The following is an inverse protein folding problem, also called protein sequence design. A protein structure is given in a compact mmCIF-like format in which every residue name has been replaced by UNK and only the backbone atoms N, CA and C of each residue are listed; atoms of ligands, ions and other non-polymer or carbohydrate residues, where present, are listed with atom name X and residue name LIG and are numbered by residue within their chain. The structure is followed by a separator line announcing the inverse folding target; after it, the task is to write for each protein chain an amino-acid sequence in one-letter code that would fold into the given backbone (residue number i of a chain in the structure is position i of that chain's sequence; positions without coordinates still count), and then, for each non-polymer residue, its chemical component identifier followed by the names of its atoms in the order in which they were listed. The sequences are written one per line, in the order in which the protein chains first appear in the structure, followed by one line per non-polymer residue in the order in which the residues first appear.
data_IF_037696151753
#
_entry.id   IF_037696151753
#
_cell.length_a   1.000
_cell.length_b   1.000
_cell.length_c   1.000
_cell.angle_alpha   90.00
_cell.angle_beta   90.00
_cell.angle_gamma   90.00
#
_symmetry.space_group_name_H-M   'P 1'
#
loop_
_entity.id
_entity.type
_entity.pdbx_description
1 polymer ?
#
# COMPACT_ATOMS: atom_id res chain seq x y z
N UNK A 1 30.04 -32.58 25.32
CA UNK A 1 29.88 -31.41 24.16
C UNK A 1 29.27 -31.18 23.24
N UNK A 2 27.62 -30.99 23.92
CA UNK A 2 26.79 -30.91 22.77
C UNK A 2 26.70 -29.17 22.21
N UNK A 3 27.12 -29.30 20.57
CA UNK A 3 26.49 -28.22 20.42
C UNK A 3 25.23 -28.11 19.65
N UNK A 4 24.35 -26.98 20.52
CA UNK A 4 23.04 -26.98 19.75
C UNK A 4 23.03 -26.01 18.64
N UNK A 5 22.56 -26.18 17.76
CA UNK A 5 22.63 -25.84 16.54
C UNK A 5 21.24 -25.04 16.12
N UNK A 6 21.58 -24.02 16.72
CA UNK A 6 19.95 -22.77 16.48
C UNK A 6 19.79 -23.01 15.58
N UNK A 7 18.96 -23.89 14.80
CA UNK A 7 18.43 -23.66 13.71
C UNK A 7 17.13 -22.27 13.79
N UNK A 8 17.85 -21.03 13.53
CA UNK A 8 16.95 -19.86 13.48
C UNK A 8 15.78 -19.80 13.08
N UNK A 9 15.11 -20.27 13.57
CA UNK A 9 13.25 -20.06 13.58
C UNK A 9 13.28 -18.49 12.54
N UNK A 10 13.14 -18.66 11.43
CA UNK A 10 13.12 -17.63 10.58
C UNK A 10 11.28 -16.94 11.29
N UNK A 11 11.60 -15.79 11.91
CA UNK A 11 10.36 -15.44 12.50
C UNK A 11 9.37 -14.84 11.45
N UNK A 12 8.73 -15.39 11.38
CA UNK A 12 7.99 -15.05 10.15
C UNK A 12 6.59 -14.28 10.90
N UNK A 13 7.25 -12.80 10.96
CA UNK A 13 6.47 -12.05 11.55
C UNK A 13 4.92 -11.83 10.83
N UNK A 14 3.90 -12.12 11.60
CA UNK A 14 2.78 -12.55 11.27
C UNK A 14 2.18 -11.19 10.19
N UNK A 15 3.00 -9.88 10.46
CA UNK A 15 2.33 -8.62 9.85
C UNK A 15 3.15 -8.54 8.39
N UNK A 16 4.06 -9.65 7.98
CA UNK A 16 4.84 -9.62 6.49
C UNK A 16 4.36 -10.61 5.51
N UNK A 17 3.86 -10.34 4.56
CA UNK A 17 3.60 -11.28 3.47
C UNK A 17 4.80 -10.91 2.51
N UNK A 18 5.77 -12.20 2.13
CA UNK A 18 6.18 -12.39 0.90
C UNK A 18 5.50 -11.89 -0.67
N UNK A 19 5.83 -11.32 -1.36
CA UNK A 19 5.10 -11.40 -3.07
C UNK A 19 5.27 -12.61 -3.80
N UNK A 20 4.48 -12.87 -4.48
CA UNK A 20 4.57 -13.88 -5.39
C UNK A 20 5.27 -13.89 -6.73
N UNK A 21 5.73 -14.52 -7.34
CA UNK A 21 6.75 -14.35 -8.48
C UNK A 21 5.85 -13.30 -9.45
N UNK A 22 4.79 -13.34 -9.93
CA UNK A 22 3.48 -12.47 -10.33
C UNK A 22 4.00 -11.08 -9.77
N UNK A 23 3.99 -11.10 -8.69
CA UNK A 23 3.52 -9.88 -7.75
C UNK A 23 4.80 -8.72 -7.83
N UNK A 24 5.96 -9.81 -7.81
CA UNK A 24 7.73 -9.16 -7.73
C UNK A 24 8.11 -8.41 -8.85
N UNK A 25 7.19 -9.43 -10.36
CA UNK A 25 7.45 -8.77 -11.96
C UNK A 25 6.64 -7.97 -12.12
N UNK A 26 5.63 -7.43 -11.70
CA UNK A 26 4.72 -6.07 -11.35
C UNK A 26 5.35 -5.12 -11.52
N UNK A 27 5.87 -5.30 -9.70
CA UNK A 27 7.29 -4.35 -8.64
C UNK A 27 8.21 -3.61 -9.63
N UNK A 28 8.63 -4.84 -10.07
CA UNK A 28 9.56 -4.31 -11.05
C UNK A 28 9.35 -3.67 -12.26
N UNK A 29 8.17 -4.19 -13.11
CA UNK A 29 8.31 -3.17 -14.23
C UNK A 29 7.42 -1.98 -13.57
N UNK A 30 6.74 -1.20 -12.36
CA UNK A 30 6.24 -0.30 -11.69
C UNK A 30 7.76 0.57 -11.49
N UNK A 31 8.51 0.39 -11.07
CA UNK A 31 9.95 0.83 -10.35
C UNK A 31 10.54 1.25 -11.87
N UNK A 32 10.54 0.07 -13.00
CA UNK A 32 11.00 0.92 -14.10
C UNK A 32 10.92 1.99 -14.77
N UNK A 33 9.60 1.64 -14.64
CA UNK A 33 8.63 3.24 -15.39
C UNK A 33 8.43 3.96 -14.35
N UNK A 34 9.19 4.17 -13.32
CA UNK A 34 8.75 5.19 -12.31
C UNK A 34 8.13 5.37 -11.38
N UNK A 35 7.02 4.04 -11.67
CA UNK A 35 5.77 4.77 -11.02
C UNK A 35 4.37 5.10 -12.25
N UNK A 36 4.56 4.96 -13.38
CA UNK A 36 3.91 5.09 -14.35
C UNK A 36 2.21 4.37 -14.47
N UNK A 37 2.48 2.95 -13.57
CA UNK A 37 1.15 2.65 -12.92
C UNK A 37 1.14 3.09 -11.71
N UNK A 38 0.88 4.35 -11.40
CA UNK A 38 0.29 4.96 -9.77
C UNK A 38 -0.95 4.73 -10.45
N UNK A 39 -1.71 3.72 -9.87
CA UNK A 39 -3.31 3.84 -10.19
C UNK A 39 -3.69 4.92 -9.12
N UNK A 40 -4.13 6.47 -9.60
CA UNK A 40 -5.01 7.17 -9.04
C UNK A 40 -5.69 7.12 -9.75
N UNK A 41 -6.86 6.87 -8.95
CA UNK A 41 -8.34 6.54 -9.32
C UNK A 41 -9.27 7.67 -8.68
N UNK A 42 -9.75 8.96 -9.71
CA UNK A 42 -9.97 10.07 -9.26
C UNK A 42 -11.46 9.41 -9.10
N UNK A 43 -12.00 9.77 -7.32
CA UNK A 43 -13.54 9.15 -7.75
C UNK A 43 -14.61 10.25 -7.63
N UNK A 44 -14.86 10.58 -8.92
CA UNK A 44 -16.08 11.58 -8.83
C UNK A 44 -17.43 11.26 -8.35
N UNK A 45 -17.20 11.82 -6.82
CA UNK A 45 -18.40 11.16 -6.10
C UNK A 45 -19.95 12.04 -6.46
N UNK A 46 -20.87 11.67 -7.42
CA UNK A 46 -22.02 12.28 -7.52
C UNK A 46 -22.98 12.11 -6.50
N UNK A 47 -23.34 12.95 -5.86
CA UNK A 47 -24.44 12.62 -5.11
C UNK A 47 -24.64 14.06 -3.78
N UNK A 48 -24.98 14.07 -2.61
CA UNK A 48 -25.18 15.22 -1.43
C UNK A 48 -23.80 15.23 -0.94
N UNK A 49 -23.04 16.12 -0.15
CA UNK A 49 -22.29 16.89 0.23
C UNK A 49 -22.21 15.85 1.11
N UNK A 50 -21.04 15.16 0.84
CA UNK A 50 -20.11 14.35 2.12
C UNK A 50 -18.68 15.02 2.27
N UNK A 51 -18.81 15.12 4.10
CA UNK A 51 -18.07 15.47 4.80
C UNK A 51 -16.73 14.94 4.81
N UNK A 52 -15.87 15.62 4.43
CA UNK A 52 -14.52 15.07 4.71
C UNK A 52 -14.24 13.85 5.85
N UNK A 53 -14.92 14.37 6.89
CA UNK A 53 -14.96 13.50 8.19
C UNK A 53 -15.52 12.29 7.89
N UNK A 54 -16.55 12.02 7.43
CA UNK A 54 -17.31 11.02 7.14
C UNK A 54 -16.76 10.02 6.12
N UNK A 55 -16.07 10.56 5.04
CA UNK A 55 -14.84 10.31 4.02
C UNK A 55 -14.02 9.49 4.67
N UNK A 56 -12.91 10.37 5.50
CA UNK A 56 -12.09 9.96 6.62
C UNK A 56 -12.59 8.46 7.00
N UNK A 57 -13.69 8.61 8.19
CA UNK A 57 -14.35 7.54 8.94
C UNK A 57 -14.40 6.47 8.21
N UNK A 58 -15.05 6.18 6.65
CA UNK A 58 -15.07 4.96 6.01
C UNK A 58 -14.19 4.55 5.72
N UNK A 59 -12.81 5.58 5.19
CA UNK A 59 -11.47 4.84 4.82
C UNK A 59 -11.04 3.96 6.36
N UNK A 60 -11.00 4.61 7.40
CA UNK A 60 -10.63 3.89 8.06
C UNK A 60 -11.31 2.87 8.47
N UNK A 61 -12.96 2.49 8.33
CA UNK A 61 -13.62 1.48 8.65
C UNK A 61 -12.55 0.19 7.45
N UNK A 62 -12.57 0.98 6.28
CA UNK A 62 -12.07 0.20 5.25
C UNK A 62 -10.75 -0.59 5.36
N UNK A 63 -9.56 0.44 6.30
CA UNK A 63 -7.82 -0.16 6.61
C UNK A 63 -8.21 -0.95 7.91
N UNK A 64 -8.77 -0.85 8.56
CA UNK A 64 -8.97 -2.18 9.75
C UNK A 64 -9.48 -2.89 8.41
N UNK A 65 -10.47 -3.46 8.02
CA UNK A 65 -10.98 -4.61 7.39
C UNK A 65 -9.96 -5.26 6.23
N UNK A 66 -9.25 -4.32 5.79
CA UNK A 66 -8.08 -4.93 4.84
C UNK A 66 -6.69 -4.09 5.35
N UNK A 67 -6.14 -5.03 5.76
CA UNK A 67 -4.75 -4.36 7.01
C UNK A 67 -3.48 -4.23 5.37
N UNK A 68 -3.84 -4.87 4.39
CA UNK A 68 -2.68 -4.51 2.59
C UNK A 68 -3.13 -3.01 2.77
N UNK A 69 -4.27 -2.41 3.01
CA UNK A 69 -4.18 -1.45 2.94
C UNK A 69 -3.41 -0.10 3.87
N UNK A 70 -2.72 -0.80 4.61
CA UNK A 70 -1.60 -0.69 6.06
C UNK A 70 -0.39 -1.10 5.64
N UNK A 71 -0.20 -1.77 4.72
CA UNK A 71 0.99 -2.53 4.29
C UNK A 71 2.08 -1.06 3.71
N UNK A 72 3.27 -1.61 4.32
CA UNK A 72 4.44 -0.84 3.24
C UNK A 72 5.33 -1.67 2.38
N UNK A 73 5.62 -1.09 0.71
CA UNK A 73 6.50 -2.17 0.16
C UNK A 73 8.03 -2.09 0.72
N UNK A 74 8.58 -2.62 0.88
CA UNK A 74 9.76 -3.17 1.25
C UNK A 74 10.79 -4.33 0.41
N UNK A 75 11.93 -3.94 0.48
CA UNK A 75 12.72 -5.01 -0.72
C UNK A 75 13.23 -6.42 0.73
N UNK A 76 12.81 -7.15 0.21
CA UNK A 76 13.39 -8.57 1.34
C UNK A 76 14.75 -8.48 1.41
N UNK A 77 15.32 -8.57 2.27
CA UNK A 77 16.76 -9.02 2.69
C UNK A 77 17.50 -10.05 2.37
N UNK A 78 16.81 -10.95 2.31
CA UNK A 78 17.07 -12.37 2.56
C UNK A 78 17.23 -13.30 0.98
N UNK A 79 16.11 -12.54 0.24
CA UNK A 79 15.80 -12.81 -1.18
C UNK A 79 16.41 -11.63 -2.20
N UNK A 80 17.52 -11.27 -2.45
CA UNK A 80 17.54 -9.78 -3.47
C UNK A 80 16.58 -10.64 -4.56
N UNK A 81 15.75 -9.41 -5.10
CA UNK A 81 15.16 -9.31 -6.18
C UNK A 81 13.47 -9.50 -6.02
N UNK A 82 13.24 -9.80 -4.64
CA UNK A 82 12.00 -9.76 -4.02
C UNK A 82 11.79 -8.64 -3.02
N UNK A 83 9.91 -8.40 -3.30
CA UNK A 83 9.72 -7.32 -2.07
C UNK A 83 8.63 -7.99 -0.97
N UNK A 84 8.56 -7.34 0.16
CA UNK A 84 7.57 -7.79 0.86
C UNK A 84 6.84 -6.83 1.39
N UNK A 85 5.37 -7.27 1.66
CA UNK A 85 4.63 -6.29 2.30
C UNK A 85 4.60 -6.17 4.09
N UNK A 86 4.83 -4.82 4.39
CA UNK A 86 4.86 -5.26 5.70
C UNK A 86 3.63 -4.04 6.26
N UNK A 87 2.84 -4.70 7.26
CA UNK A 87 1.70 -4.03 7.74
C UNK A 87 1.98 -2.94 8.87
N UNK A 88 1.87 -1.67 9.10
CA UNK A 88 2.09 -0.85 9.52
C UNK A 88 0.73 -0.29 10.29
N UNK A 89 0.53 -0.76 11.47
CA UNK A 89 -0.35 0.00 12.18
C UNK A 89 -0.57 1.35 12.31
N UNK A 90 0.62 2.78 12.31
CA UNK A 90 0.33 3.63 12.11
C UNK A 90 -0.28 4.36 10.81
N UNK A 91 0.40 3.59 9.77
CA UNK A 91 -0.08 4.30 8.18
C UNK A 91 -1.28 4.08 8.01
N UNK A 92 -2.13 5.39 7.99
CA UNK A 92 -3.36 5.89 7.95
C UNK A 92 -2.93 7.01 6.10
N UNK A 93 -4.07 6.11 5.78
CA UNK A 93 -4.66 6.81 4.44
C UNK A 93 -5.08 8.36 4.69
N UNK A 94 -4.23 9.56 3.66
CA UNK A 94 -4.70 10.99 3.72
C UNK A 94 -5.67 11.14 2.97
N UNK A 95 -6.59 11.70 3.55
CA UNK A 95 -7.60 12.31 2.32
C UNK A 95 -7.35 13.78 1.71
N UNK A 96 -7.29 14.24 1.04
CA UNK A 96 -7.49 15.73 0.76
C UNK A 96 -8.36 16.16 -0.07
N UNK A 97 -9.30 17.62 0.21
CA UNK A 97 -9.65 17.62 -0.72
C UNK A 97 -9.01 18.67 -1.23
N UNK A 98 -9.25 18.66 -3.32
CA UNK A 98 -8.63 19.38 -4.10
C UNK A 98 -9.97 20.72 -4.16
N UNK A 99 -9.79 21.58 -4.20
CA UNK A 99 -10.68 22.31 -4.46
C UNK A 99 -10.45 22.67 -6.50
N UNK A 100 -11.86 22.28 -7.03
CA UNK A 100 -11.80 21.94 -8.06
C UNK A 100 -12.19 24.01 -9.13
N UNK A 101 -10.93 24.03 -9.21
CA UNK A 101 -11.24 25.21 -10.77
C UNK A 101 -11.50 25.13 -11.66
N UNK A 102 -12.89 25.88 -11.84
CA UNK A 102 -13.46 25.12 -13.30
C UNK A 102 -13.03 25.52 -14.23
N UNK A 103 -11.62 26.23 -14.50
CA UNK A 103 -10.90 26.80 -15.44
C UNK A 103 -9.96 25.69 -16.11
N UNK A 104 -9.55 24.79 -15.06
CA UNK A 104 -8.42 23.97 -15.73
C UNK A 104 -9.01 22.48 -16.97
N UNK A 105 -10.24 22.52 -17.29
CA UNK A 105 -11.06 21.44 -18.27
C UNK A 105 -10.60 21.24 -19.72
N UNK A 106 -9.82 22.03 -19.99
CA UNK A 106 -9.23 21.97 -21.41
C UNK A 106 -7.89 21.40 -21.50
N UNK A 107 -7.13 20.65 -20.93
CA UNK A 107 -5.83 20.23 -21.13
C UNK A 107 -5.76 18.59 -20.68
N UNK A 108 -6.55 17.88 -21.32
CA UNK A 108 -5.94 16.33 -21.13
C UNK A 108 -5.62 15.28 -22.27
#
# INVERSE_FOLDING_TARGET
MWSWFYRGSHDVNPNQRILGSVENAIMKLSQQHQGYMKVVEVLHLQGPYISVETLTAAVERLQRRHPILRSRLRMHIVTPDSYLLDEDDILRLKIREMPRNCDEYLNF
#
